data_IF_243106070297
#
_entry.id   IF_243106070297
#
_cell.length_a   1.000
_cell.length_b   1.000
_cell.length_c   1.000
_cell.angle_alpha   90.00
_cell.angle_beta   90.00
_cell.angle_gamma   90.00
#
_symmetry.space_group_name_H-M   'P 1'
#
loop_
_entity.id
_entity.type
_entity.pdbx_description
1 polymer ?
#
# COMPACT_ATOMS: atom_id res chain seq x y z
N UNK A 1 6.55 7.53 -5.03
CA UNK A 1 7.88 6.59 -4.13
C UNK A 1 7.19 6.68 -2.64
N UNK A 2 7.50 5.65 -2.40
CA UNK A 2 6.91 5.07 -1.18
C UNK A 2 7.99 5.29 0.60
N UNK A 3 7.45 5.57 1.67
CA UNK A 3 8.79 5.84 2.57
C UNK A 3 8.53 4.53 3.23
N UNK A 4 10.07 3.89 3.84
CA UNK A 4 10.13 2.67 4.47
C UNK A 4 10.62 3.34 6.13
N UNK A 5 9.90 3.38 6.88
CA UNK A 5 9.94 4.09 8.13
C UNK A 5 10.41 3.03 9.08
N UNK A 6 11.29 2.95 10.14
CA UNK A 6 11.56 2.18 11.20
C UNK A 6 10.29 1.85 12.16
N UNK A 7 9.96 0.86 12.10
CA UNK A 7 8.73 0.36 13.35
C UNK A 7 8.90 0.49 14.56
N UNK A 8 10.02 0.96 14.56
CA UNK A 8 10.49 0.64 16.06
C UNK A 8 10.66 2.83 16.77
N UNK A 9 11.59 3.23 15.65
CA UNK A 9 11.72 4.59 16.56
C UNK A 9 10.46 5.87 15.16
N UNK A 10 10.60 5.06 14.71
CA UNK A 10 9.81 6.45 13.27
C UNK A 10 10.66 7.20 12.29
N UNK A 11 12.19 6.62 12.88
CA UNK A 11 13.29 7.29 11.99
C UNK A 11 13.35 6.58 10.34
N UNK A 12 12.98 7.57 9.29
CA UNK A 12 13.01 7.55 8.02
C UNK A 12 14.06 6.64 7.55
N UNK A 13 14.19 5.75 7.33
CA UNK A 13 15.09 4.95 6.40
C UNK A 13 15.95 4.75 5.14
N UNK A 14 14.84 4.60 4.40
CA UNK A 14 14.40 4.88 2.69
C UNK A 14 13.25 5.29 2.04
N UNK A 15 12.78 5.99 0.94
CA UNK A 15 12.02 5.95 0.18
C UNK A 15 12.98 5.22 -1.20
N UNK A 16 11.44 4.18 -1.72
CA UNK A 16 12.03 3.29 -2.67
C UNK A 16 10.33 3.21 -3.83
N UNK A 17 10.81 2.34 -4.80
CA UNK A 17 9.78 2.61 -5.94
C UNK A 17 10.26 0.40 -6.53
N UNK A 18 8.91 0.33 -6.93
CA UNK A 18 9.43 -1.12 -7.42
C UNK A 18 9.94 -2.10 -6.80
N UNK A 19 10.23 -2.21 -5.50
CA UNK A 19 11.33 -3.12 -4.75
C UNK A 19 10.51 -4.31 -4.36
N UNK A 20 10.88 -5.35 -4.31
CA UNK A 20 10.09 -6.62 -4.14
C UNK A 20 10.94 -7.25 -2.94
N UNK A 21 11.95 -7.01 -2.40
CA UNK A 21 12.47 -6.95 -0.95
C UNK A 21 13.32 -6.21 -1.12
N UNK A 22 13.23 -5.99 0.75
CA UNK A 22 14.20 -5.09 1.39
C UNK A 22 13.92 -5.57 2.44
N UNK A 23 15.45 -5.42 3.28
CA UNK A 23 15.96 -5.86 4.56
C UNK A 23 16.98 -4.31 4.81
N UNK A 24 16.61 -3.83 6.17
CA UNK A 24 17.80 -2.42 6.35
C UNK A 24 17.57 -2.64 7.86
N UNK A 25 18.68 -2.53 8.23
CA UNK A 25 19.20 -2.25 10.21
C UNK A 25 18.67 -0.32 9.81
N UNK A 26 18.01 -0.28 11.38
CA UNK A 26 17.69 1.24 11.74
C UNK A 26 19.00 1.51 12.51
N UNK A 27 19.83 2.30 11.56
CA UNK A 27 20.93 3.42 12.26
C UNK A 27 20.99 3.75 13.47
N UNK A 28 19.56 3.97 13.97
CA UNK A 28 19.13 5.18 15.26
C UNK A 28 18.95 4.14 16.24
N UNK A 29 18.48 2.98 16.06
CA UNK A 29 17.98 2.29 17.51
C UNK A 29 18.61 0.77 17.22
N UNK A 30 18.49 0.18 15.72
CA UNK A 30 19.41 -1.16 15.68
C UNK A 30 18.40 -1.97 15.40
N UNK A 31 17.13 -1.71 15.16
CA UNK A 31 16.04 -2.71 14.71
C UNK A 31 16.16 -3.25 13.10
N UNK A 32 15.99 -4.03 12.41
CA UNK A 32 15.96 -4.91 11.56
C UNK A 32 14.69 -4.62 11.38
N UNK A 33 14.51 -4.22 9.88
CA UNK A 33 13.36 -3.54 9.17
C UNK A 33 13.48 -4.39 7.96
N UNK A 34 12.19 -4.94 7.41
CA UNK A 34 11.93 -5.54 6.05
C UNK A 34 10.60 -5.28 5.54
N UNK A 35 10.64 -5.56 3.64
CA UNK A 35 9.64 -4.97 3.25
C UNK A 35 9.63 -5.73 1.71
N UNK A 36 8.16 -6.75 2.11
CA UNK A 36 8.39 -7.66 0.96
C UNK A 36 6.82 -7.46 0.22
N UNK A 37 7.22 -7.05 -1.31
CA UNK A 37 5.82 -6.27 -2.67
C UNK A 37 5.55 -7.59 -3.17
N UNK A 38 4.32 -8.33 -3.43
CA UNK A 38 3.40 -9.10 -4.24
C UNK A 38 3.85 -8.37 -5.41
N UNK A 39 4.25 -8.99 -6.50
CA UNK A 39 3.85 -8.47 -7.71
C UNK A 39 2.26 -9.28 -8.18
N UNK A 40 1.24 -7.96 -8.31
CA UNK A 40 -0.12 -8.21 -8.79
C UNK A 40 0.22 -8.51 -10.32
N UNK A 41 -0.18 -9.64 -10.59
CA UNK A 41 -0.30 -10.07 -12.42
C UNK A 41 -1.39 -10.07 -12.55
N UNK A 42 -1.90 -8.87 -12.71
CA UNK A 42 -3.26 -8.93 -13.29
C UNK A 42 -3.30 -9.42 -14.70
N UNK A 43 -4.14 -10.63 -15.22
CA UNK A 43 -4.27 -10.50 -16.34
C UNK A 43 -4.68 -9.67 -17.11
N UNK A 44 -4.21 -9.49 -18.60
CA UNK A 44 -5.25 -8.04 -18.98
C UNK A 44 -6.43 -8.59 -19.51
N UNK A 45 -6.62 -7.28 -18.78
CA UNK A 45 -8.62 -7.07 -18.46
C UNK A 45 -9.00 -7.14 -20.74
N UNK A 46 -9.16 -8.18 -20.77
CA UNK A 46 -9.95 -7.90 -21.92
C UNK A 46 -11.03 -6.80 -22.37
N UNK A 47 -10.50 -5.97 -22.89
CA UNK A 47 -12.16 -5.03 -23.24
C UNK A 47 -13.49 -5.51 -23.32
N UNK A 48 -14.28 -4.75 -22.06
CA UNK A 48 -15.84 -5.27 -22.44
C UNK A 48 -16.66 -5.68 -21.26
N UNK A 49 -16.72 -5.23 -20.02
CA UNK A 49 -18.13 -5.43 -19.52
C UNK A 49 -18.46 -4.25 -17.92
N UNK A 50 -19.86 -3.81 -18.60
CA UNK A 50 -20.41 -2.57 -18.32
C UNK A 50 -20.41 -2.36 -16.30
N UNK A 51 -20.14 -1.00 -16.45
CA UNK A 51 -20.83 -0.36 -14.95
C UNK A 51 -21.79 -0.52 -14.24
N UNK A 52 -22.11 -1.34 -13.65
CA UNK A 52 -23.31 -1.20 -12.89
C UNK A 52 -23.19 -0.34 -11.78
N UNK A 53 -23.12 0.89 -11.75
CA UNK A 53 -23.35 1.83 -10.25
C UNK A 53 -24.95 1.64 -10.06
N UNK A 54 -25.25 1.20 -8.51
CA UNK A 54 -26.28 0.73 -8.42
C UNK A 54 -26.36 2.22 -7.14
N UNK A 55 -27.13 3.42 -7.61
CA UNK A 55 -27.41 4.02 -6.95
C UNK A 55 -28.40 3.66 -5.10
N UNK A 56 -27.30 3.79 -4.40
CA UNK A 56 -28.11 3.59 -3.29
C UNK A 56 -28.43 4.96 -2.57
N UNK A 57 -29.98 5.08 -2.77
CA UNK A 57 -30.45 6.36 -2.47
C UNK A 57 -30.67 6.97 -1.08
N UNK A 58 -30.07 8.14 -0.80
CA UNK A 58 -30.08 9.09 0.34
C UNK A 58 -31.23 9.23 0.91
N UNK A 59 -31.49 8.44 2.26
CA UNK A 59 -32.80 8.63 3.05
C UNK A 59 -32.45 9.56 4.12
N UNK A 60 -32.18 10.61 4.07
CA UNK A 60 -32.86 11.30 4.90
C UNK A 60 -34.45 11.10 5.93
N UNK A 61 -34.04 10.95 7.26
CA UNK A 61 -35.35 11.33 8.79
C UNK A 61 -34.87 10.97 9.78
N UNK A 62 -34.53 12.29 10.05
CA UNK A 62 -35.54 12.94 10.97
C UNK A 62 -35.85 12.03 11.98
N UNK A 63 -35.37 12.66 13.87
CA UNK A 63 -35.31 11.47 14.84
C UNK A 63 -34.84 12.41 16.46
#
# INVERSE_FOLDING_TARGET
MKDLRCKKCNKLLCRYRDCIELEIKCPRCGTVNSLTSYVHITKPKTAKEERNVIPVRSDSNVG
#
